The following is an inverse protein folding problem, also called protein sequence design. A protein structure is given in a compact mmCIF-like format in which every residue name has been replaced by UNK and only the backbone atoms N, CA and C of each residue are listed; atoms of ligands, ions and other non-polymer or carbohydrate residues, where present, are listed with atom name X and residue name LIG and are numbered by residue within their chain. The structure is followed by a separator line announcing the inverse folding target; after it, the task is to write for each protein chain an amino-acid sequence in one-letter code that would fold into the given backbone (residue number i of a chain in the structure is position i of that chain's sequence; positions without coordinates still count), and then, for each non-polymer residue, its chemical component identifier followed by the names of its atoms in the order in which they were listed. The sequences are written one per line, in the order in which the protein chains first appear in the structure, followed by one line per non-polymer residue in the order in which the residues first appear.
data_IF_848393091834
#
_entry.id   IF_848393091834
#
_cell.length_a   1.000
_cell.length_b   1.000
_cell.length_c   1.000
_cell.angle_alpha   90.00
_cell.angle_beta   90.00
_cell.angle_gamma   90.00
#
_symmetry.space_group_name_H-M   'P 1'
#
loop_
_entity.id
_entity.type
_entity.pdbx_description
1 polymer ?
#
# COMPACT_ATOMS: atom_id res chain seq x y z
N UNK A 1 -11.13 -17.02 -3.65
CA UNK A 1 -10.01 -16.38 -2.93
C UNK A 1 -9.39 -17.32 -2.03
N UNK A 2 -7.48 -17.53 -2.25
CA UNK A 2 -6.78 -17.87 -2.14
C UNK A 2 -6.57 -17.14 -0.97
N UNK A 3 -5.93 -17.76 0.14
CA UNK A 3 -5.47 -17.10 1.30
C UNK A 3 -4.36 -17.55 1.83
N UNK A 4 -3.32 -16.38 1.28
CA UNK A 4 -2.04 -16.23 0.86
C UNK A 4 -1.36 -16.73 2.62
N UNK A 5 -0.27 -17.65 2.75
CA UNK A 5 -0.02 -18.04 3.52
C UNK A 5 1.02 -16.93 4.51
N UNK A 6 1.12 -16.74 5.58
CA UNK A 6 1.69 -15.91 6.51
C UNK A 6 2.68 -15.21 6.17
N UNK A 7 3.83 -16.13 5.85
CA UNK A 7 5.53 -16.27 5.36
C UNK A 7 5.29 -15.38 3.83
N UNK A 8 4.39 -15.77 3.27
CA UNK A 8 4.09 -14.76 1.45
C UNK A 8 3.68 -13.70 2.10
N UNK A 9 3.30 -12.74 3.00
CA UNK A 9 2.92 -11.76 4.05
C UNK A 9 3.82 -10.66 4.66
N UNK A 10 5.15 -11.29 4.56
CA UNK A 10 5.85 -10.58 5.29
C UNK A 10 6.32 -9.67 4.55
N UNK A 11 6.75 -9.52 2.90
CA UNK A 11 7.41 -8.43 2.62
C UNK A 11 6.54 -7.32 2.55
N UNK A 12 4.81 -7.76 1.97
CA UNK A 12 3.66 -6.36 2.18
C UNK A 12 3.61 -6.05 3.95
N UNK A 13 3.44 -6.97 4.77
CA UNK A 13 3.96 -6.25 5.98
C UNK A 13 5.01 -5.43 6.64
N UNK A 14 5.97 -5.66 6.08
CA UNK A 14 7.62 -5.22 6.05
C UNK A 14 7.08 -3.76 5.52
N UNK A 15 6.18 -3.65 4.24
CA UNK A 15 6.06 -2.62 3.35
C UNK A 15 4.90 -1.66 3.98
N UNK A 16 3.79 -2.16 5.19
CA UNK A 16 2.83 -1.45 5.96
C UNK A 16 3.31 -0.25 6.31
N UNK A 17 4.84 0.15 7.03
CA UNK A 17 5.67 0.96 7.63
C UNK A 17 5.70 2.45 7.04
N UNK A 18 6.14 1.77 5.52
CA UNK A 18 6.32 2.52 4.67
C UNK A 18 5.14 3.41 4.23
N UNK A 19 3.89 3.08 3.91
CA UNK A 19 2.57 3.08 3.72
C UNK A 19 1.99 3.75 4.98
N UNK A 20 2.18 4.24 6.17
CA UNK A 20 2.23 4.72 7.40
C UNK A 20 2.89 6.04 7.38
N UNK A 21 4.15 6.05 6.49
CA UNK A 21 4.85 7.13 6.54
C UNK A 21 4.53 7.94 5.77
N UNK A 22 3.99 7.09 4.40
CA UNK A 22 4.15 8.18 2.96
C UNK A 22 2.41 8.87 3.24
N UNK A 23 1.11 7.93 4.48
CA UNK A 23 0.03 8.68 3.78
C UNK A 23 -0.87 8.19 5.11
N UNK A 24 -0.60 6.75 5.66
CA UNK A 24 -1.28 6.25 7.12
C UNK A 24 -0.97 7.62 8.46
N UNK A 25 -0.21 8.36 8.36
CA UNK A 25 0.10 9.69 9.78
C UNK A 25 -0.90 10.61 9.24
N UNK A 26 -1.14 10.76 8.02
CA UNK A 26 -2.44 12.37 7.77
C UNK A 26 -3.46 11.57 8.00
N UNK A 27 -4.14 10.45 7.28
CA UNK A 27 -5.34 9.98 7.64
C UNK A 27 -5.57 9.81 9.55
N UNK A 28 -5.01 9.58 10.03
CA UNK A 28 -5.26 9.21 11.16
C UNK A 28 -5.65 10.43 12.02
N UNK A 29 -4.11 11.19 11.59
CA UNK A 29 -4.64 12.53 11.73
C UNK A 29 -5.63 13.57 11.96
N UNK A 30 -6.73 13.23 10.42
CA UNK A 30 -7.59 13.89 9.81
C UNK A 30 -9.03 13.09 10.63
N UNK A 31 -8.76 11.99 11.18
CA UNK A 31 -9.83 11.38 11.36
C UNK A 31 -9.58 11.83 13.14
N UNK A 32 -8.82 12.48 14.20
CA UNK A 32 -8.71 12.49 14.96
C UNK A 32 -9.26 14.14 15.18
N UNK A 33 -8.96 14.81 14.18
CA UNK A 33 -9.25 16.28 14.21
C UNK A 33 -10.68 16.00 13.96
N UNK A 34 -11.40 15.17 13.07
CA UNK A 34 -12.65 15.12 13.11
C UNK A 34 -13.81 14.66 14.31
N UNK A 35 -12.49 14.26 15.19
CA UNK A 35 -13.29 14.01 16.83
C UNK A 35 -13.16 14.66 17.48
N UNK A 36 -11.98 15.64 17.34
CA UNK A 36 -11.85 16.81 18.15
C UNK A 36 -12.91 18.18 18.07
N UNK A 37 -13.01 18.51 16.77
CA UNK A 37 -13.72 19.93 16.33
C UNK A 37 -15.01 19.24 16.24
N UNK A 38 -15.76 18.00 16.96
CA UNK A 38 -17.32 17.93 16.37
C UNK A 38 -18.13 17.54 15.01
N UNK A 39 -17.06 17.14 14.00
CA UNK A 39 -17.27 17.08 12.64
C UNK A 39 -17.73 15.45 12.52
N UNK A 40 -17.43 14.48 13.80
CA UNK A 40 -18.53 13.54 13.73
C UNK A 40 -18.68 12.93 15.54
N UNK A 41 -19.90 12.41 15.42
CA UNK A 41 -20.87 12.23 16.50
C UNK A 41 -20.86 10.79 16.79
N UNK A 42 -20.09 9.97 17.63
CA UNK A 42 -20.30 8.60 17.78
C UNK A 42 -21.70 8.39 18.43
N UNK A 43 -22.43 8.64 18.60
CA UNK A 43 -23.58 8.85 19.23
C UNK A 43 -24.83 8.91 17.88
N UNK A 44 -24.92 9.56 17.00
CA UNK A 44 -25.31 9.73 15.43
C UNK A 44 -25.05 8.65 14.51
N UNK A 45 -26.13 8.00 14.64
CA UNK A 45 -26.31 6.41 13.63
C UNK A 45 -25.91 7.16 12.00
N UNK A 46 -26.29 7.69 11.55
CA UNK A 46 -26.02 8.28 10.18
C UNK A 46 -24.56 8.95 10.18
N UNK A 47 -23.57 9.39 11.28
CA UNK A 47 -22.40 9.62 11.33
C UNK A 47 -21.48 8.41 10.91
N UNK A 48 -21.84 7.26 11.78
CA UNK A 48 -21.45 6.36 11.43
C UNK A 48 -21.45 5.61 10.47
N UNK A 49 -22.44 5.50 9.40
CA UNK A 49 -22.91 4.76 8.67
C UNK A 49 -22.31 5.44 7.33
N UNK A 50 -22.09 6.68 7.17
CA UNK A 50 -21.18 7.76 6.68
C UNK A 50 -20.03 7.25 6.41
N UNK A 51 -19.24 7.38 8.00
CA UNK A 51 -17.87 7.30 8.14
C UNK A 51 -17.46 5.84 7.31
N UNK A 52 -18.54 4.63 8.07
CA UNK A 52 -18.40 3.64 7.09
C UNK A 52 -18.46 3.40 6.01
N UNK A 53 -19.24 4.20 5.42
CA UNK A 53 -19.25 4.28 3.60
C UNK A 53 -18.05 5.18 3.11
N UNK A 54 -17.68 6.31 3.43
CA UNK A 54 -17.03 6.88 3.05
C UNK A 54 -15.32 6.36 3.23
N UNK A 55 -14.81 6.38 4.42
CA UNK A 55 -13.42 5.92 4.87
C UNK A 55 -12.96 4.53 4.30
N UNK A 56 -13.58 4.02 3.81
CA UNK A 56 -13.02 2.64 3.40
C UNK A 56 -12.81 2.68 1.82
N UNK A 57 -13.58 4.00 1.17
CA UNK A 57 -13.36 4.12 -0.19
C UNK A 57 -11.97 4.94 -0.09
N UNK A 58 -11.96 5.67 0.77
CA UNK A 58 -10.65 7.01 0.78
C UNK A 58 -9.57 5.84 1.09
N UNK A 59 -9.50 4.93 1.83
CA UNK A 59 -7.99 4.02 2.72
C UNK A 59 -8.29 2.78 1.16
N UNK A 60 -9.25 3.10 0.62
CA UNK A 60 -8.79 2.03 -0.45
C UNK A 60 -8.26 3.05 -2.07
N UNK A 61 -8.06 4.25 -2.21
CA UNK A 61 -7.42 4.81 -3.58
C UNK A 61 -5.87 5.34 -2.62
N UNK A 62 -5.85 5.62 -1.25
CA UNK A 62 -4.82 5.34 -1.25
C UNK A 62 -3.66 4.33 -0.82
N UNK A 63 -4.08 3.04 -0.79
CA UNK A 63 -3.66 1.92 -0.89
C UNK A 63 -3.18 1.48 -2.74
N UNK A 64 -4.55 1.77 -3.68
CA UNK A 64 -4.40 1.85 -4.68
C UNK A 64 -2.88 2.44 -5.44
N UNK A 65 -2.92 3.99 -5.00
CA UNK A 65 -1.72 4.96 -4.93
C UNK A 65 -0.77 4.19 -4.30
N UNK A 66 -0.27 3.83 -3.50
CA UNK A 66 0.73 3.05 -3.05
C UNK A 66 0.63 2.19 -3.44
N UNK A 67 -0.22 1.11 -4.19
CA UNK A 67 0.57 0.02 -4.78
C UNK A 67 1.06 0.35 -5.81
N UNK A 68 0.54 1.66 -6.98
CA UNK A 68 1.20 2.04 -7.91
C UNK A 68 2.43 2.91 -7.66
N UNK A 69 2.77 3.23 -6.79
CA UNK A 69 3.86 3.65 -6.46
C UNK A 69 4.81 3.13 -6.16
N UNK A 70 4.50 1.98 -5.29
CA UNK A 70 5.20 0.58 -5.61
C UNK A 70 6.17 -0.05 -6.10
N UNK A 71 5.05 -0.54 -7.39
CA UNK A 71 5.22 -1.45 -8.59
C UNK A 71 5.95 -0.51 -9.38
N UNK A 72 6.14 1.01 -9.16
CA UNK A 72 6.64 1.79 -10.29
C UNK A 72 7.94 1.91 -9.69
N UNK A 73 8.33 2.14 -8.39
CA UNK A 73 9.56 2.82 -7.39
C UNK A 73 10.75 1.87 -8.60
N UNK A 74 11.86 2.62 -8.37
CA UNK A 74 13.39 1.97 -8.75
C UNK A 74 13.50 1.35 -7.57
N UNK A 75 14.40 0.50 -7.96
CA UNK A 75 15.20 -0.55 -6.56
C UNK A 75 15.63 0.17 -6.87
N UNK A 76 16.58 -0.05 -4.96
CA UNK A 76 17.69 0.44 -5.02
C UNK A 76 18.62 -0.70 -5.19
N UNK A 77 20.29 -0.53 -5.99
CA UNK A 77 21.11 -1.11 -5.84
C UNK A 77 21.90 -1.79 -4.76
N UNK A 78 21.57 -3.06 -4.73
CA UNK A 78 22.43 -3.82 -3.64
C UNK A 78 23.39 -4.69 -4.30
N UNK A 79 24.85 -4.69 -3.61
CA UNK A 79 25.54 -5.59 -4.22
C UNK A 79 25.38 -7.07 -4.61
N UNK A 80 24.49 -7.67 -3.77
CA UNK A 80 24.34 -9.08 -4.01
C UNK A 80 23.20 -9.36 -3.98
N UNK A 81 22.20 -9.02 -4.80
CA UNK A 81 20.91 -9.31 -5.39
C UNK A 81 20.98 -9.50 -6.94
N UNK A 82 20.32 -10.79 -7.41
CA UNK A 82 20.42 -11.10 -8.86
C UNK A 82 19.40 -10.28 -9.27
N UNK A 83 18.46 -9.33 -9.09
CA UNK A 83 17.60 -8.78 -9.23
C UNK A 83 18.58 -7.21 -9.80
N UNK A 84 18.22 -6.83 -11.47
CA UNK A 84 18.78 -6.06 -11.84
C UNK A 84 18.20 -4.11 -11.53
N UNK A 85 19.68 -3.86 -10.73
CA UNK A 85 19.43 -2.66 -9.89
C UNK A 85 18.68 -1.47 -11.25
N UNK A 86 18.03 -0.40 -10.43
CA UNK A 86 17.75 0.83 -11.26
C UNK A 86 16.23 0.72 -12.15
N UNK A 87 15.76 -0.94 -12.49
CA UNK A 87 14.14 -0.64 -12.69
C UNK A 87 13.60 -0.64 -11.76
N UNK A 88 12.34 -0.68 -12.32
CA UNK A 88 11.04 -0.77 -11.54
C UNK A 88 10.65 -2.13 -11.31
N UNK A 89 9.65 -2.58 -10.43
CA UNK A 89 9.46 -3.98 -10.11
C UNK A 89 7.99 -4.55 -11.36
N UNK A 90 7.63 -3.23 -11.69
CA UNK A 90 6.83 -3.82 -13.01
C UNK A 90 7.35 -4.04 -14.37
N UNK A 91 9.10 -3.14 -14.68
CA UNK A 91 9.48 -3.23 -15.45
C UNK A 91 10.11 -4.39 -15.85
N UNK A 92 10.73 -5.06 -14.47
CA UNK A 92 11.43 -6.21 -14.41
C UNK A 92 10.28 -7.67 -14.72
N UNK A 93 8.60 -7.30 -14.44
CA UNK A 93 7.89 -8.37 -14.79
C UNK A 93 7.46 -8.48 -16.00
N UNK A 94 7.33 -7.64 -16.71
CA UNK A 94 6.83 -7.13 -18.02
C UNK A 94 8.01 -7.12 -18.99
N UNK A 95 9.63 -7.44 -18.59
CA UNK A 95 10.59 -7.67 -19.71
C UNK A 95 11.37 -8.74 -19.08
N UNK A 96 11.18 -9.89 -18.28
CA UNK A 96 12.01 -10.75 -17.69
C UNK A 96 12.83 -11.30 -18.52
N UNK A 97 12.53 -11.27 -19.99
CA UNK A 97 14.02 -11.60 -20.96
C UNK A 97 15.00 -10.72 -20.64
N UNK A 98 14.94 -9.74 -20.64
CA UNK A 98 16.46 -8.36 -20.64
C UNK A 98 17.29 -9.04 -19.33
N UNK A 99 16.63 -9.98 -18.60
CA UNK A 99 17.10 -9.71 -16.64
C UNK A 99 17.72 -11.16 -16.84
N UNK A 100 17.51 -11.81 -17.80
CA UNK A 100 17.45 -13.73 -17.93
C UNK A 100 16.49 -14.18 -16.81
N UNK A 101 15.80 -13.77 -16.63
CA UNK A 101 14.85 -14.03 -16.20
C UNK A 101 13.45 -15.26 -16.74
N UNK A 102 12.84 -16.44 -16.39
CA UNK A 102 11.90 -16.70 -17.19
C UNK A 102 10.68 -16.78 -16.53
N UNK A 103 9.39 -16.35 -16.58
CA UNK A 103 8.51 -16.25 -15.72
C UNK A 103 8.34 -17.79 -15.52
N UNK A 104 7.95 -18.45 -14.14
CA UNK A 104 7.69 -19.46 -14.06
C UNK A 104 6.15 -19.04 -13.66
N UNK A 105 5.21 -20.01 -14.48
CA UNK A 105 3.97 -19.64 -14.64
C UNK A 105 3.59 -20.36 -13.37
#
# INVERSE_FOLDING_TARGET
FIAMQSTDNIPIESSWHLFTNYVGLDIKQVILIGKSHNYFHPSLQHHIDLFNWLWPKIIQLCLDSFAEYWNNHKIRTQRNKLLPPGFSPNYICDFPEKFGLTILG
#
